data_IF_126245917741
#
_entry.id   IF_126245917741
#
_cell.length_a   1.000
_cell.length_b   1.000
_cell.length_c   1.000
_cell.angle_alpha   90.00
_cell.angle_beta   90.00
_cell.angle_gamma   90.00
#
_symmetry.space_group_name_H-M   'P 1'
#
loop_
_entity.id
_entity.type
_entity.pdbx_description
1 polymer ?
#
# COMPACT_ATOMS: atom_id res chain seq x y z
N UNK A 1 -6.43 -6.94 5.66
CA UNK A 1 -6.63 -6.19 4.63
C UNK A 1 -6.93 -6.80 3.27
N UNK A 2 -6.35 -7.29 2.44
CA UNK A 2 -5.91 -8.09 1.15
C UNK A 2 -7.15 -8.67 0.89
N UNK A 3 -7.66 -9.41 1.82
CA UNK A 3 -9.14 -10.39 1.81
C UNK A 3 -10.58 -9.37 1.56
N UNK A 4 -10.29 -8.30 2.65
CA UNK A 4 -11.50 -7.34 2.26
C UNK A 4 -11.76 -6.42 1.00
N UNK A 5 -10.22 -6.33 0.14
CA UNK A 5 -10.45 -5.93 -1.02
C UNK A 5 -10.94 -6.74 -2.49
N UNK A 6 -10.80 -8.05 -1.87
CA UNK A 6 -11.12 -8.70 -2.43
C UNK A 6 -12.62 -9.26 -2.69
N UNK A 7 -13.25 -9.25 -1.16
CA UNK A 7 -14.65 -9.39 -0.91
C UNK A 7 -14.97 -8.07 -1.65
N UNK A 8 -13.92 -6.63 -1.65
CA UNK A 8 -15.06 -5.19 -2.36
C UNK A 8 -15.22 -5.26 -3.89
N UNK A 9 -14.05 -5.95 -4.06
CA UNK A 9 -14.01 -6.10 -5.83
C UNK A 9 -15.04 -6.90 -6.05
N UNK A 10 -15.44 -8.31 -5.55
CA UNK A 10 -16.58 -9.01 -5.97
C UNK A 10 -17.98 -8.62 -5.35
N UNK A 11 -18.27 -7.62 -4.57
CA UNK A 11 -19.81 -6.98 -4.00
C UNK A 11 -19.55 -5.76 -5.22
N UNK A 12 -18.67 -5.07 -5.16
CA UNK A 12 -19.04 -4.05 -6.51
C UNK A 12 -19.28 -4.37 -7.78
N UNK A 13 -18.26 -5.79 -8.19
CA UNK A 13 -18.73 -6.45 -9.74
C UNK A 13 -20.13 -6.70 -9.96
N UNK A 14 -20.80 -7.69 -8.67
CA UNK A 14 -22.33 -8.25 -8.46
C UNK A 14 -23.11 -7.07 -8.15
N UNK A 15 -23.12 -6.07 -7.42
CA UNK A 15 -23.61 -4.64 -7.59
C UNK A 15 -23.58 -4.28 -8.69
N UNK A 16 -22.75 -4.30 -9.58
CA UNK A 16 -23.39 -3.47 -10.99
C UNK A 16 -23.40 -4.60 -12.29
N UNK A 17 -23.93 -5.68 -11.85
CA UNK A 17 -24.71 -6.67 -12.30
C UNK A 17 -23.21 -7.26 -13.50
N UNK A 18 -22.08 -6.88 -13.92
CA UNK A 18 -20.86 -7.07 -14.59
C UNK A 18 -19.91 -8.09 -14.15
N UNK A 19 -19.58 -8.97 -14.76
CA UNK A 19 -18.50 -10.14 -14.47
C UNK A 19 -16.95 -9.46 -14.51
N UNK A 20 -16.59 -10.09 -13.95
CA UNK A 20 -14.78 -9.40 -13.38
C UNK A 20 -14.19 -9.09 -14.30
N UNK A 21 -14.62 -9.97 -15.38
CA UNK A 21 -13.40 -9.70 -17.01
C UNK A 21 -14.10 -8.41 -17.72
N UNK A 22 -15.49 -8.57 -17.08
CA UNK A 22 -15.73 -7.40 -18.51
C UNK A 22 -15.27 -5.73 -17.34
N UNK A 23 -15.30 -5.76 -16.03
CA UNK A 23 -14.66 -4.90 -15.43
C UNK A 23 -13.81 -4.57 -15.39
N UNK A 24 -12.51 -5.12 -15.48
CA UNK A 24 -11.48 -5.35 -16.10
C UNK A 24 -11.04 -5.12 -17.79
N UNK A 25 -11.98 -5.45 -18.06
CA UNK A 25 -11.72 -4.42 -19.90
C UNK A 25 -12.05 -2.91 -19.97
N UNK A 26 -13.69 -2.71 -19.26
CA UNK A 26 -14.07 -1.30 -18.70
C UNK A 26 -12.55 -0.60 -18.32
N UNK A 27 -12.14 -1.21 -16.93
CA UNK A 27 -10.95 -0.50 -16.00
C UNK A 27 -9.75 0.01 -17.39
N UNK A 28 -9.35 -1.47 -17.73
CA UNK A 28 -8.27 -1.27 -18.82
C UNK A 28 -8.51 -0.22 -20.11
N UNK A 29 -9.68 -0.05 -20.05
CA UNK A 29 -9.92 0.81 -21.82
C UNK A 29 -10.40 2.03 -20.98
N UNK A 30 -10.40 2.48 -19.67
CA UNK A 30 -10.63 3.91 -19.21
C UNK A 30 -9.16 5.09 -18.76
N UNK A 31 -9.49 6.10 -19.06
CA UNK A 31 -8.54 6.74 -18.63
C UNK A 31 -8.11 6.39 -17.28
N UNK A 32 -8.54 5.70 -16.58
CA UNK A 32 -8.23 5.83 -15.13
C UNK A 32 -6.58 4.74 -15.23
N UNK A 33 -6.44 3.77 -16.04
CA UNK A 33 -5.57 2.74 -16.56
C UNK A 33 -4.60 3.53 -16.93
N UNK A 34 -4.07 4.75 -17.59
CA UNK A 34 -3.31 5.55 -18.55
C UNK A 34 -2.07 5.55 -17.26
N UNK A 35 -1.04 5.01 -18.28
CA UNK A 35 0.27 4.36 -16.70
C UNK A 35 1.01 5.21 -17.39
N UNK A 36 1.40 5.62 -18.75
CA UNK A 36 2.25 6.37 -19.06
C UNK A 36 2.36 7.50 -19.41
N UNK A 37 2.61 8.79 -18.69
CA UNK A 37 2.61 10.28 -19.24
C UNK A 37 4.09 10.56 -19.52
N UNK A 38 4.03 11.19 -20.72
CA UNK A 38 5.03 11.39 -21.13
C UNK A 38 4.47 13.10 -21.88
N UNK A 39 3.76 13.66 -21.67
CA UNK A 39 3.11 14.77 -22.59
C UNK A 39 3.69 15.77 -22.49
N UNK A 40 3.70 16.23 -21.24
CA UNK A 40 3.95 17.30 -20.17
C UNK A 40 5.44 17.43 -19.61
N UNK A 41 6.18 16.49 -19.91
CA UNK A 41 7.51 16.48 -20.19
C UNK A 41 7.54 16.52 -17.98
N UNK A 42 8.74 17.28 -18.11
CA UNK A 42 9.50 17.02 -16.41
C UNK A 42 8.36 18.68 -15.58
N UNK A 43 7.01 19.18 -16.13
CA UNK A 43 6.00 19.64 -15.15
C UNK A 43 5.38 18.85 -14.61
N UNK A 44 4.85 17.73 -15.74
CA UNK A 44 3.68 16.36 -15.11
C UNK A 44 4.39 16.33 -13.67
N UNK A 45 3.30 15.61 -12.93
CA UNK A 45 3.65 15.24 -11.36
C UNK A 45 3.51 13.73 -11.91
N UNK A 46 2.91 13.50 -12.56
CA UNK A 46 2.74 11.96 -13.16
C UNK A 46 3.71 11.64 -13.91
N UNK A 47 4.97 12.39 -14.33
CA UNK A 47 5.39 11.66 -15.79
C UNK A 47 6.45 10.38 -15.10
N UNK A 48 6.58 9.71 -16.15
CA UNK A 48 6.83 8.43 -15.94
C UNK A 48 8.01 8.27 -16.15
N UNK A 49 8.66 8.70 -16.28
CA UNK A 49 10.38 8.68 -15.90
C UNK A 49 10.81 9.02 -14.67
N UNK A 50 10.01 10.32 -14.08
CA UNK A 50 10.17 10.92 -12.61
C UNK A 50 9.89 9.59 -11.84
N UNK A 51 8.18 9.01 -11.85
CA UNK A 51 7.86 8.23 -10.90
C UNK A 51 8.98 7.39 -10.87
N UNK A 52 9.30 6.62 -12.21
CA UNK A 52 10.50 5.27 -12.18
C UNK A 52 11.19 5.71 -10.96
N UNK A 53 11.97 6.78 -11.42
CA UNK A 53 13.42 7.20 -10.79
C UNK A 53 12.64 7.33 -9.36
N UNK A 54 11.96 8.65 -8.69
CA UNK A 54 10.89 8.26 -7.14
C UNK A 54 10.87 7.41 -7.21
N UNK A 55 10.07 6.25 -7.51
CA UNK A 55 10.14 4.70 -6.93
C UNK A 55 11.53 3.94 -7.26
N UNK A 56 11.98 4.31 -7.67
CA UNK A 56 14.34 3.63 -7.34
C UNK A 56 14.33 4.02 -5.98
N UNK A 57 14.15 5.56 -6.20
CA UNK A 57 14.57 5.71 -4.78
C UNK A 57 13.98 5.43 -3.40
N UNK A 58 12.77 5.53 -3.49
CA UNK A 58 11.81 4.85 -2.62
C UNK A 58 12.29 3.97 -2.00
N UNK A 59 12.30 2.50 -3.34
CA UNK A 59 12.83 1.30 -2.49
C UNK A 59 14.17 1.19 -2.00
N UNK A 60 15.09 1.79 -2.48
CA UNK A 60 16.37 2.24 -1.58
C UNK A 60 16.02 2.45 -0.21
N UNK A 61 15.70 3.67 0.42
CA UNK A 61 14.74 4.19 1.43
C UNK A 61 14.51 2.76 2.52
N UNK A 62 13.40 2.59 1.64
CA UNK A 62 12.32 1.53 2.34
C UNK A 62 12.99 0.41 3.06
N UNK A 63 13.97 -0.28 1.95
CA UNK A 63 14.93 -1.24 2.23
C UNK A 63 16.07 -1.42 2.95
N UNK A 64 16.84 -0.35 2.61
CA UNK A 64 18.11 -0.20 2.97
C UNK A 64 18.83 0.83 4.38
N UNK A 65 17.30 1.96 4.84
CA UNK A 65 17.44 2.83 5.38
C UNK A 65 16.22 3.03 6.58
N UNK A 66 14.96 2.36 5.94
CA UNK A 66 14.25 1.93 7.18
C UNK A 66 14.68 1.06 8.07
N UNK A 67 14.42 1.33 9.30
CA UNK A 67 14.63 0.31 10.18
C UNK A 67 13.88 -0.70 10.65
N UNK A 68 12.43 -0.61 10.30
CA UNK A 68 11.87 -1.88 10.18
C UNK A 68 12.18 -2.97 9.26
N UNK A 69 12.28 -2.51 7.74
CA UNK A 69 12.38 -2.93 6.78
C UNK A 69 13.95 -3.74 6.68
N UNK A 70 14.91 -2.69 7.28
CA UNK A 70 16.19 -3.47 7.17
C UNK A 70 16.40 -4.25 8.51
N UNK A 71 15.78 -4.06 9.66
CA UNK A 71 16.07 -5.42 10.72
C UNK A 71 15.42 -6.64 10.02
N UNK A 72 14.14 -6.35 9.48
CA UNK A 72 13.78 -7.62 9.30
C UNK A 72 14.60 -8.34 7.91
N UNK A 73 15.51 -7.56 7.51
CA UNK A 73 15.96 -8.49 5.98
C UNK A 73 17.54 -8.86 6.68
N UNK A 74 18.12 -8.29 7.85
CA UNK A 74 19.25 -8.81 8.59
C UNK A 74 18.76 -9.61 9.49
N UNK A 75 17.56 -10.02 10.16
CA UNK A 75 17.48 -10.96 10.95
C UNK A 75 17.32 -12.31 10.57
N UNK A 76 17.14 -12.51 9.07
CA UNK A 76 17.46 -13.89 8.08
C UNK A 76 18.88 -14.59 8.26
N UNK A 77 18.50 -15.97 8.40
CA UNK A 77 19.58 -17.19 8.87
C UNK A 77 20.73 -16.64 8.07
N UNK A 78 20.35 -16.51 6.58
CA UNK A 78 21.36 -16.29 5.63
C UNK A 78 21.56 -14.94 4.78
N UNK A 79 22.57 -14.61 4.02
CA UNK A 79 21.98 -13.58 2.86
C UNK A 79 21.20 -14.00 1.60
N UNK A 80 21.44 -15.87 1.50
CA UNK A 80 20.65 -16.16 0.57
C UNK A 80 18.73 -15.86 0.84
N UNK A 81 19.22 -16.24 1.73
CA UNK A 81 17.68 -16.52 2.39
C UNK A 81 16.90 -14.59 2.76
N UNK A 82 17.77 -13.72 3.21
CA UNK A 82 17.38 -12.47 2.72
C UNK A 82 17.06 -12.10 1.42
N UNK A 83 17.35 -12.20 0.40
CA UNK A 83 17.93 -12.35 -0.78
C UNK A 83 16.27 -12.71 -1.17
N UNK A 84 16.10 -14.01 -0.90
CA UNK A 84 14.61 -14.48 -1.45
C UNK A 84 13.54 -13.93 -0.53
N UNK A 85 13.86 -13.20 0.44
CA UNK A 85 13.04 -12.77 1.30
C UNK A 85 12.45 -11.60 0.61
N UNK A 86 13.40 -10.72 0.09
CA UNK A 86 13.35 -9.59 -0.71
C UNK A 86 12.72 -9.52 -2.05
N UNK A 87 12.92 -10.27 -2.54
CA UNK A 87 12.54 -10.92 -3.99
C UNK A 87 10.97 -11.51 -3.95
N UNK A 88 10.45 -12.18 -2.97
CA UNK A 88 9.53 -12.34 -2.55
C UNK A 88 8.48 -11.35 -2.35
N UNK A 89 8.91 -10.62 -1.60
CA UNK A 89 8.06 -9.47 -1.06
C UNK A 89 7.77 -8.27 -1.99
N UNK A 90 9.31 -8.19 -3.43
CA UNK A 90 8.78 -6.93 -4.12
C UNK A 90 7.58 -7.55 -5.43
N UNK A 91 7.76 -8.56 -5.99
CA UNK A 91 6.76 -9.86 -6.46
C UNK A 91 5.26 -9.90 -5.90
N UNK A 92 5.10 -9.89 -4.10
CA UNK A 92 3.62 -9.97 -3.53
C UNK A 92 3.32 -8.41 -3.95
N UNK A 93 4.39 -7.18 -3.75
CA UNK A 93 4.24 -5.78 -4.16
C UNK A 93 3.67 -5.34 -4.95
N UNK A 94 3.59 -6.05 -6.23
CA UNK A 94 3.68 -5.45 -7.22
C UNK A 94 1.82 -6.11 -7.74
N UNK A 95 2.02 -6.95 -7.22
CA UNK A 95 0.19 -7.68 -7.59
C UNK A 95 -0.45 -7.08 -6.39
N UNK A 96 -0.25 -6.65 -5.35
CA UNK A 96 -1.06 -5.99 -4.40
C UNK A 96 -1.67 -4.42 -4.66
N UNK A 97 -0.28 -3.82 -5.12
CA UNK A 97 -0.56 -2.69 -5.86
C UNK A 97 -1.63 -2.81 -6.94
N UNK A 98 -1.17 -3.54 -7.74
CA UNK A 98 -2.42 -3.28 -8.99
C UNK A 98 -4.01 -4.04 -8.33
N UNK A 99 -3.68 -4.57 -7.65
CA UNK A 99 -4.98 -5.03 -6.87
C UNK A 99 -6.17 -3.85 -6.52
N UNK A 100 -5.01 -3.37 -5.37
CA UNK A 100 -5.69 -1.75 -5.05
C UNK A 100 -5.76 -0.41 -5.86
N UNK A 101 -5.02 0.02 -6.78
CA UNK A 101 -5.50 0.49 -7.69
C UNK A 101 -6.43 -0.06 -8.83
N UNK A 102 -6.96 -1.18 -9.44
CA UNK A 102 -7.78 -2.07 -9.78
C UNK A 102 -9.56 -1.57 -9.28
N UNK A 103 -9.35 -1.88 -7.22
CA UNK A 103 -10.39 -1.43 -6.79
C UNK A 103 -10.48 -0.02 -6.75
N UNK A 104 -9.39 0.87 -6.71
CA UNK A 104 -9.78 2.08 -6.67
C UNK A 104 -10.30 3.05 -8.49
N UNK A 105 -10.51 2.15 -9.18
CA UNK A 105 -11.04 2.27 -10.32
C UNK A 105 -12.23 1.80 -10.34
N UNK A 106 -12.51 0.72 -9.46
CA UNK A 106 -14.10 0.04 -9.37
C UNK A 106 -15.09 1.44 -8.51
N UNK A 107 -14.32 1.86 -7.63
CA UNK A 107 -14.69 2.18 -6.53
C UNK A 107 -15.35 3.58 -7.57
N UNK A 108 -14.63 4.61 -8.31
CA UNK A 108 -14.90 5.52 -9.52
C UNK A 108 -15.91 5.14 -10.37
N UNK A 109 -15.71 3.97 -10.97
CA UNK A 109 -17.14 3.72 -11.65
C UNK A 109 -18.53 2.80 -11.16
N UNK A 110 -18.39 2.49 -10.01
CA UNK A 110 -19.25 2.02 -9.17
C UNK A 110 -19.87 3.69 -8.55
N UNK A 111 -19.41 4.37 -8.08
CA UNK A 111 -20.08 5.78 -7.58
C UNK A 111 -20.59 6.46 -8.75
N UNK A 112 -20.00 6.80 -10.15
CA UNK A 112 -20.48 6.74 -11.29
C UNK A 112 -21.74 7.05 -11.77
N UNK A 113 -21.70 4.92 -11.54
CA UNK A 113 -22.96 4.21 -12.32
C UNK A 113 -24.14 4.41 -11.35
N UNK A 114 -23.89 4.37 -9.98
CA UNK A 114 -25.28 4.32 -9.16
C UNK A 114 -25.38 6.01 -8.61
N UNK A 115 -24.83 7.17 -9.34
CA UNK A 115 -25.45 8.33 -9.38
C UNK A 115 -25.04 8.52 -7.91
N UNK A 116 -23.76 8.43 -7.12
CA UNK A 116 -22.96 8.58 -5.78
C UNK A 116 -22.39 9.88 -5.87
N UNK A 117 -22.91 10.72 -5.37
CA UNK A 117 -21.58 11.93 -5.29
C UNK A 117 -20.34 11.50 -3.63
N UNK A 118 -19.36 11.50 -4.23
CA UNK A 118 -17.80 10.70 -3.92
C UNK A 118 -18.12 12.28 -2.80
N UNK A 119 -17.15 11.85 -1.62
CA UNK A 119 -16.37 13.35 -0.73
C UNK A 119 -15.19 13.92 -1.49
N UNK A 120 -15.19 15.10 -1.48
CA UNK A 120 -13.69 15.73 -2.09
C UNK A 120 -12.39 15.10 -1.77
N UNK A 121 -11.97 14.61 -0.66
CA UNK A 121 -10.84 13.63 0.38
C UNK A 121 -11.04 12.60 -1.12
N UNK A 122 -10.33 11.95 -1.44
CA UNK A 122 -10.21 11.04 -2.38
C UNK A 122 -9.69 9.77 -1.48
N UNK A 123 -9.06 9.92 0.20
CA UNK A 123 -9.11 8.67 0.92
C UNK A 123 -10.36 8.51 1.40
N UNK A 124 -11.28 9.07 1.69
CA UNK A 124 -12.65 8.91 2.21
C UNK A 124 -13.33 8.30 1.43
N UNK A 125 -13.45 7.90 -0.17
CA UNK A 125 -14.53 7.69 -1.18
C UNK A 125 -14.49 6.10 -0.49
N UNK A 126 -13.36 4.97 -0.16
CA UNK A 126 -13.17 3.69 -0.10
C UNK A 126 -14.39 3.96 1.70
N UNK A 127 -13.76 4.10 2.35
CA UNK A 127 -14.57 3.95 3.69
C UNK A 127 -16.19 4.98 3.72
N UNK A 128 -15.98 6.24 2.83
CA UNK A 128 -17.75 6.12 2.03
C UNK A 128 -18.54 5.06 1.85
N UNK A 129 -17.84 4.68 0.40
CA UNK A 129 -19.03 3.75 0.29
C UNK A 129 -19.20 2.44 0.59
N UNK A 130 -18.40 2.04 1.37
CA UNK A 130 -17.84 0.88 2.03
C UNK A 130 -19.10 0.78 3.43
N UNK A 131 -19.12 2.02 4.40
CA UNK A 131 -20.59 2.08 5.08
C UNK A 131 -22.00 2.62 4.48
N UNK A 132 -21.38 3.24 3.42
CA UNK A 132 -23.63 3.91 3.19
C UNK A 132 -24.06 3.18 1.91
N UNK A 133 -23.18 2.45 0.75
CA UNK A 133 -23.45 2.40 -0.58
C UNK A 133 -23.06 0.76 -0.77
N UNK A 134 -22.58 -0.16 0.43
CA UNK A 134 -22.38 -1.06 0.12
C UNK A 134 -23.33 -2.01 1.63
N UNK A 135 -23.31 -3.85 1.54
CA UNK A 135 -23.93 -4.11 2.35
C UNK A 135 -23.16 -4.50 3.70
N UNK A 136 -24.05 -4.14 4.77
CA UNK A 136 -23.54 -3.59 6.21
C UNK A 136 -22.08 -4.56 6.35
N UNK A 137 -22.20 -5.93 5.44
CA UNK A 137 -21.10 -7.41 6.25
C UNK A 137 -20.06 -6.36 5.69
N UNK A 138 -19.84 -5.96 4.34
CA UNK A 138 -18.75 -5.40 3.80
C UNK A 138 -17.79 -4.26 4.47
N UNK A 139 -18.79 -3.60 5.16
CA UNK A 139 -17.98 -2.53 5.97
C UNK A 139 -17.78 -2.76 6.97
N UNK A 140 -18.03 -4.02 7.94
CA UNK A 140 -17.29 -4.74 8.87
C UNK A 140 -15.65 -5.34 8.84
N UNK A 141 -16.25 -6.64 7.42
CA UNK A 141 -14.96 -6.71 6.96
C UNK A 141 -13.92 -5.79 6.26
N UNK A 142 -14.26 -4.82 5.71
CA UNK A 142 -13.33 -3.54 5.54
C UNK A 142 -12.87 -2.74 6.71
N UNK A 143 -13.31 -2.51 7.92
CA UNK A 143 -12.98 -2.13 9.39
C UNK A 143 -11.88 -3.18 9.77
N UNK A 144 -12.20 -4.21 9.78
CA UNK A 144 -11.62 -5.64 10.79
C UNK A 144 -10.10 -5.22 9.48
N UNK A 145 -10.53 -5.06 8.12
CA UNK A 145 -9.23 -5.14 6.98
C UNK A 145 -7.73 -4.06 7.38
N UNK A 146 -9.28 -3.18 7.90
CA UNK A 146 -8.32 -1.68 8.08
C UNK A 146 -7.68 -1.66 9.20
N UNK A 147 -7.94 -1.80 10.34
CA UNK A 147 -7.48 -1.77 11.90
C UNK A 147 -6.73 -3.30 12.23
N UNK A 148 -6.36 -3.70 10.97
CA UNK A 148 -5.61 -5.23 11.28
C UNK A 148 -4.49 -4.86 10.64
N UNK A 149 -4.40 -3.83 9.24
CA UNK A 149 -3.10 -3.19 8.17
C UNK A 149 -2.81 -2.29 9.19
N UNK A 150 -3.64 -1.36 9.91
CA UNK A 150 -3.11 0.06 11.06
C UNK A 150 -2.01 -0.65 12.07
N UNK A 151 -2.65 -1.63 12.64
CA UNK A 151 -1.78 -2.13 13.65
C UNK A 151 -0.73 -2.72 13.52
N UNK A 152 -0.53 -3.80 12.59
CA UNK A 152 0.36 -4.44 11.98
C UNK A 152 1.68 -3.43 11.53
N UNK A 153 1.21 -2.19 11.51
CA UNK A 153 2.21 -0.94 11.05
C UNK A 153 2.37 -0.07 11.96
N UNK A 154 1.50 -0.12 13.31
CA UNK A 154 2.11 0.50 14.44
C UNK A 154 2.94 -0.23 15.53
N UNK A 155 3.00 -1.47 15.29
CA UNK A 155 3.56 -2.31 16.22
C UNK A 155 4.85 -2.43 15.39
N UNK A 156 5.56 -2.72 14.46
CA UNK A 156 6.71 -2.77 13.37
C UNK A 156 6.95 -0.76 13.71
N UNK A 157 6.37 -0.13 13.78
CA UNK A 157 6.77 1.28 13.87
C UNK A 157 7.36 1.41 15.21
N UNK A 158 6.79 0.81 16.33
CA UNK A 158 6.88 1.10 17.97
C UNK A 158 8.52 0.47 18.16
N UNK A 159 8.44 -1.08 17.67
CA UNK A 159 9.26 -1.65 17.98
C UNK A 159 10.79 -0.93 17.26
N UNK A 160 10.61 -0.63 16.27
CA UNK A 160 11.62 0.04 15.26
C UNK A 160 12.38 1.26 15.90
N UNK A 161 11.19 2.23 16.32
CA UNK A 161 11.47 3.11 17.23
C UNK A 161 12.26 2.88 18.94
N UNK A 162 11.95 1.91 19.45
CA UNK A 162 11.89 1.10 20.63
C UNK A 162 13.45 0.83 20.47
N UNK A 163 14.12 0.01 19.76
CA UNK A 163 15.14 -0.49 18.89
C UNK A 163 16.56 0.63 18.57
N UNK A 164 15.80 1.56 17.73
CA UNK A 164 16.67 2.44 17.48
C UNK A 164 16.83 4.03 18.65
N UNK A 165 16.02 3.49 19.41
CA UNK A 165 15.99 4.69 20.52
C UNK A 165 17.08 4.08 21.90
N UNK A 166 16.78 2.38 21.92
CA UNK A 166 17.97 1.53 23.02
C UNK A 166 19.25 1.60 22.82
N UNK A 167 19.58 1.40 21.35
CA UNK A 167 20.86 0.83 20.79
C UNK A 167 21.58 2.28 19.96
N UNK A 168 20.88 2.85 19.55
CA UNK A 168 21.51 4.25 18.98
C UNK A 168 21.37 5.35 20.02
N UNK A 169 20.79 5.73 20.30
CA UNK A 169 20.93 6.42 22.18
C UNK A 169 21.27 6.27 22.88
N UNK A 170 20.48 5.28 23.58
CA UNK A 170 21.06 4.90 25.17
C UNK A 170 22.33 4.12 25.69
N UNK A 171 22.78 3.03 24.00
CA UNK A 171 23.58 2.01 24.40
C UNK A 171 25.26 3.11 24.04
N UNK A 172 25.03 4.32 23.47
CA UNK A 172 26.13 5.27 23.28
C UNK A 172 26.25 6.20 24.11
N UNK A 173 25.24 6.62 25.10
CA UNK A 173 25.73 7.03 26.29
C UNK A 173 26.67 6.02 27.62
N UNK A 174 26.52 4.90 27.00
CA UNK A 174 26.90 3.72 28.13
C UNK A 174 28.29 3.50 27.78
N UNK A 175 28.59 3.62 26.83
CA UNK A 175 29.84 2.76 25.84
C UNK A 175 30.82 4.13 26.19
N UNK A 176 30.52 5.43 25.88
CA UNK A 176 30.82 6.58 26.33
C UNK A 176 31.56 6.67 27.75
N UNK A 177 31.35 5.78 28.60
CA UNK A 177 32.05 5.88 29.83
C UNK A 177 32.79 4.48 30.13
N UNK A 178 33.22 3.79 29.13
CA UNK A 178 34.23 2.86 29.46
C UNK A 178 35.58 2.71 28.54
N UNK A 179 35.72 4.02 27.93
CA UNK A 179 37.04 3.88 27.10
C UNK A 179 37.50 5.25 27.46
N UNK A 180 37.81 5.46 28.83
CA UNK A 180 38.71 6.35 29.46
C UNK A 180 39.28 5.59 30.82
N UNK A 181 39.91 4.65 30.69
CA UNK A 181 41.15 4.11 31.61
C UNK A 181 41.81 3.00 31.07
#
# INVERSE_FOLDING_TARGET
MILAVVVAIFTITSGMNQSLLDMFSVVKNSDLSKTFFFENGWQDKNNFIKQVLAGALIAIVMTGLDQDMMQKNISCKTLKESQKNIKLFYVILVFVNILFLFLGALLYLYANQSGIELPEQTDKVFPFLAFNSMPAYFGIIFLVGLLAAAYSSADSALTSLTTSYCLDILNNENTSKTTRM
#
